data_IF_134265407190
#
_entry.id   IF_134265407190
#
_cell.length_a   1.000
_cell.length_b   1.000
_cell.length_c   1.000
_cell.angle_alpha   90.00
_cell.angle_beta   90.00
_cell.angle_gamma   90.00
#
_symmetry.space_group_name_H-M   'P 1'
#
loop_
_entity.id
_entity.type
_entity.pdbx_description
1 polymer ?
#
# COMPACT_ATOMS: atom_id res chain seq x y z
N UNK A 1 -14.96 13.11 22.03
CA UNK A 1 -14.12 14.33 21.60
C UNK A 1 -14.35 13.55 19.92
N UNK A 2 -14.72 14.56 18.73
CA UNK A 2 -15.03 14.35 17.21
C UNK A 2 -13.82 13.88 16.72
N UNK A 3 -13.59 12.60 16.45
CA UNK A 3 -12.74 12.14 15.20
C UNK A 3 -12.40 12.94 14.18
N UNK A 4 -10.69 12.69 13.73
CA UNK A 4 -10.46 13.95 12.81
C UNK A 4 -10.14 13.42 11.57
N UNK A 5 -10.10 11.91 11.22
CA UNK A 5 -10.05 10.94 9.94
C UNK A 5 -8.71 11.88 9.30
N UNK A 6 -7.87 12.15 9.86
CA UNK A 6 -6.35 12.69 9.40
C UNK A 6 -5.77 11.42 8.02
N UNK A 7 -5.32 11.52 7.31
CA UNK A 7 -4.74 11.14 6.32
C UNK A 7 -3.47 10.70 5.77
N UNK A 8 -3.28 9.64 5.48
CA UNK A 8 -1.37 9.36 4.58
C UNK A 8 -1.45 8.11 3.45
N UNK A 9 -0.90 8.90 2.29
CA UNK A 9 -1.05 8.35 1.49
C UNK A 9 0.52 7.56 1.00
N UNK A 10 0.64 6.49 0.36
CA UNK A 10 1.35 5.76 0.22
C UNK A 10 1.20 5.14 -0.97
N UNK A 11 2.62 5.33 -2.49
CA UNK A 11 2.45 4.85 -3.50
C UNK A 11 3.60 4.10 -3.85
N UNK A 12 3.58 3.19 -4.38
CA UNK A 12 4.81 2.16 -5.11
C UNK A 12 5.06 2.77 -6.47
N UNK A 13 6.09 3.23 -6.70
CA UNK A 13 6.47 3.49 -8.27
C UNK A 13 6.95 2.44 -9.17
N UNK A 14 6.80 1.92 -10.53
CA UNK A 14 7.98 1.56 -11.21
C UNK A 14 9.41 2.60 -11.79
N UNK A 15 10.27 1.84 -11.69
CA UNK A 15 11.79 2.92 -12.19
C UNK A 15 12.14 2.19 -13.84
N UNK A 16 11.57 2.65 -14.46
CA UNK A 16 11.73 2.54 -15.88
C UNK A 16 13.12 2.86 -16.68
N UNK A 17 13.38 2.21 -17.55
CA UNK A 17 14.90 2.73 -18.63
C UNK A 17 13.57 3.06 -19.79
N UNK A 18 13.74 4.39 -20.20
CA UNK A 18 13.16 5.36 -21.38
C UNK A 18 13.59 4.11 -22.97
N UNK A 19 14.55 3.82 -22.66
CA UNK A 19 14.69 2.91 -24.46
C UNK A 19 13.95 2.10 -24.41
N UNK A 20 14.40 1.12 -23.42
CA UNK A 20 14.39 -0.68 -23.42
C UNK A 20 12.26 -0.79 -22.77
N UNK A 21 11.96 0.25 -22.39
CA UNK A 21 10.79 0.34 -21.41
C UNK A 21 10.60 -0.90 -19.87
N UNK A 22 11.90 -0.98 -20.12
CA UNK A 22 11.96 -2.50 -19.00
C UNK A 22 12.16 -1.70 -17.60
N UNK A 23 11.83 -2.27 -16.33
CA UNK A 23 12.09 -1.89 -15.13
C UNK A 23 13.68 -2.55 -15.18
N UNK A 24 14.28 -1.69 -14.66
CA UNK A 24 15.48 -0.99 -14.17
C UNK A 24 15.82 -0.59 -12.93
N UNK A 25 17.17 -0.88 -11.85
CA UNK A 25 17.62 -0.79 -10.82
C UNK A 25 18.19 0.95 -10.83
N UNK A 26 17.73 1.07 -9.64
CA UNK A 26 18.06 2.74 -9.48
C UNK A 26 18.89 2.87 -8.72
N UNK A 27 19.15 1.68 -7.86
CA UNK A 27 20.59 1.65 -7.41
C UNK A 27 20.83 2.69 -5.58
N UNK A 28 19.52 2.90 -5.34
CA UNK A 28 19.97 3.84 -4.29
C UNK A 28 19.44 5.28 -4.28
N UNK A 29 20.01 5.47 -5.79
CA UNK A 29 20.35 6.91 -6.05
C UNK A 29 19.25 8.05 -6.04
N UNK A 30 17.89 7.39 -6.47
CA UNK A 30 16.60 8.25 -6.39
C UNK A 30 15.98 8.61 -5.13
N UNK A 31 16.24 7.46 -4.49
CA UNK A 31 15.82 7.68 -2.36
C UNK A 31 16.77 8.49 -1.93
N UNK A 32 18.20 8.34 -2.11
CA UNK A 32 19.48 8.83 -1.77
C UNK A 32 18.71 10.39 -1.92
N UNK A 33 18.93 11.10 -3.17
CA UNK A 33 18.55 12.21 -3.53
C UNK A 33 17.30 12.67 -3.01
N UNK A 34 16.25 12.03 -2.96
CA UNK A 34 15.23 12.54 -2.69
C UNK A 34 14.76 12.76 -0.97
N UNK A 35 15.47 11.82 -0.46
CA UNK A 35 15.67 12.30 1.12
C UNK A 35 16.78 12.96 1.69
N UNK A 36 16.87 13.81 1.27
CA UNK A 36 17.55 15.43 1.26
C UNK A 36 16.37 16.74 1.27
N UNK A 37 15.55 16.40 0.15
CA UNK A 37 14.32 16.97 0.27
C UNK A 37 13.40 16.80 0.75
N UNK A 38 13.07 15.39 1.12
CA UNK A 38 11.49 15.01 1.22
C UNK A 38 12.51 13.62 2.40
N UNK A 39 12.45 14.56 3.93
CA UNK A 39 13.01 13.09 4.64
C UNK A 39 12.15 12.44 4.98
N UNK A 40 12.59 11.21 4.87
CA UNK A 40 11.52 9.76 5.58
C UNK A 40 10.55 9.37 4.83
N UNK A 41 10.39 10.17 3.83
CA UNK A 41 9.09 10.41 2.48
C UNK A 41 9.38 9.41 1.33
N UNK A 42 10.55 9.60 0.81
CA UNK A 42 10.54 8.33 -0.10
C UNK A 42 12.05 7.39 0.30
N UNK A 43 11.25 6.25 0.13
CA UNK A 43 12.07 4.46 1.01
C UNK A 43 12.21 3.50 -0.38
N UNK A 44 13.24 3.20 0.33
CA UNK A 44 13.36 2.07 -1.14
C UNK A 44 12.77 0.88 -0.57
N UNK A 45 12.26 0.01 -1.51
CA UNK A 45 11.29 -1.18 -1.49
C UNK A 45 12.51 -2.56 -1.68
N UNK A 46 11.81 -3.50 -1.35
CA UNK A 46 12.51 -4.91 -1.58
C UNK A 46 12.97 -5.10 -2.91
N UNK A 47 12.44 -4.58 -4.17
CA UNK A 47 13.17 -4.70 -5.06
C UNK A 47 13.49 -3.04 -5.70
N UNK A 48 14.89 -3.22 -6.13
CA UNK A 48 15.88 -1.95 -7.21
C UNK A 48 15.23 -0.72 -7.70
N UNK A 49 14.02 -2.04 -8.29
CA UNK A 49 13.38 -1.25 -9.32
C UNK A 49 12.15 -0.76 -9.14
N UNK A 50 11.70 -0.35 -7.58
CA UNK A 50 11.06 -0.12 -6.88
C UNK A 50 11.20 1.65 -5.97
N UNK A 51 10.43 2.24 -6.03
CA UNK A 51 10.42 3.70 -4.88
C UNK A 51 9.14 3.79 -4.89
N UNK A 52 9.14 3.67 -3.20
CA UNK A 52 7.88 3.81 -2.28
C UNK A 52 7.56 5.62 -1.84
N UNK A 53 6.94 6.24 -2.23
CA UNK A 53 6.53 7.84 -1.42
C UNK A 53 5.70 7.75 -0.52
N UNK A 54 5.58 8.37 0.46
CA UNK A 54 4.44 8.24 1.92
C UNK A 54 4.19 9.64 1.95
N UNK A 55 3.22 10.20 1.77
CA UNK A 55 3.02 11.69 2.87
C UNK A 55 3.39 11.39 4.14
N UNK A 56 3.22 12.74 5.03
CA UNK A 56 3.08 13.11 6.15
C UNK A 56 1.94 12.78 6.49
N UNK A 57 1.18 13.38 7.52
CA UNK A 57 -0.41 13.12 8.12
C UNK A 57 -0.88 14.35 7.71
N UNK A 58 -1.73 14.02 6.92
CA UNK A 58 -2.25 15.21 6.07
C UNK A 58 -3.92 15.57 7.12
N UNK A 59 -4.01 16.91 7.14
CA UNK A 59 -5.53 16.95 8.02
C UNK A 59 -6.51 16.81 6.98
N UNK A 60 -6.24 16.92 5.83
CA UNK A 60 -7.21 17.05 5.01
C UNK A 60 -6.95 16.42 3.72
N UNK A 61 -7.87 16.20 2.51
CA UNK A 61 -7.85 15.45 1.06
C UNK A 61 -6.85 17.30 0.30
N UNK A 62 -7.27 18.47 0.56
CA UNK A 62 -6.13 19.43 -0.13
C UNK A 62 -4.73 19.63 0.41
N UNK A 63 -4.70 19.28 1.52
CA UNK A 63 -3.00 18.89 1.80
C UNK A 63 -2.51 17.74 1.38
N UNK A 64 -3.37 16.29 1.41
CA UNK A 64 -2.49 15.35 0.59
C UNK A 64 -2.53 15.42 -0.47
N UNK A 65 -3.49 16.27 -1.22
CA UNK A 65 -3.18 16.59 -2.78
C UNK A 65 -2.26 16.79 -2.79
N UNK A 66 -1.76 18.43 -2.35
CA UNK A 66 -0.83 19.01 -2.12
C UNK A 66 1.00 18.43 -1.88
N UNK A 67 0.78 17.29 -0.68
CA UNK A 67 2.06 16.70 -0.80
C UNK A 67 2.06 15.61 -1.43
N UNK A 68 0.91 14.83 -2.02
CA UNK A 68 1.46 13.95 -2.87
C UNK A 68 1.79 14.32 -4.54
N UNK A 69 1.60 15.29 -4.92
CA UNK A 69 1.92 15.98 -5.85
C UNK A 69 3.04 16.70 -5.95
N UNK A 70 3.83 17.23 -4.64
CA UNK A 70 4.82 17.55 -4.50
C UNK A 70 6.18 15.78 -4.30
N UNK A 71 5.59 15.34 -3.82
CA UNK A 71 6.02 13.74 -3.97
C UNK A 71 6.25 13.06 -5.48
N UNK A 72 5.32 13.17 -5.61
CA UNK A 72 5.61 12.40 -7.44
C UNK A 72 6.36 13.12 -8.34
N UNK A 73 6.16 14.87 -8.43
CA UNK A 73 7.20 15.67 -8.78
C UNK A 73 8.54 15.74 -8.84
N UNK A 74 9.02 15.28 -7.49
CA UNK A 74 10.07 15.83 -7.00
C UNK A 74 11.12 13.70 -7.63
N UNK A 75 10.26 12.91 -7.31
CA UNK A 75 10.57 11.50 -7.70
C UNK A 75 10.90 11.43 -9.69
N UNK A 76 9.96 11.88 -9.72
CA UNK A 76 9.89 11.87 -11.68
C UNK A 76 11.19 13.12 -11.91
N UNK A 77 11.37 14.09 -11.13
CA UNK A 77 12.88 14.53 -11.50
C UNK A 77 13.85 14.31 -11.47
N UNK A 78 13.86 13.66 -9.76
CA UNK A 78 15.07 12.64 -9.59
C UNK A 78 14.93 11.85 -10.87
N UNK A 79 14.25 10.97 -11.27
CA UNK A 79 14.68 9.73 -11.72
C UNK A 79 15.11 10.37 -13.61
N UNK A 80 14.30 11.57 -13.84
CA UNK A 80 15.08 12.11 -15.34
C UNK A 80 16.37 12.66 -15.15
N UNK A 81 16.93 13.20 -14.21
CA UNK A 81 18.79 13.70 -14.04
C UNK A 81 19.05 13.00 -14.12
N UNK A 82 18.79 11.09 -13.88
CA UNK A 82 19.44 10.03 -13.78
C UNK A 82 19.44 9.26 -15.33
N UNK A 83 18.47 9.85 -16.17
CA UNK A 83 18.37 9.16 -17.91
C UNK A 83 16.85 8.03 -17.49
N UNK A 84 16.47 8.05 -16.32
CA UNK A 84 15.26 7.41 -15.75
C UNK A 84 13.96 7.74 -16.19
N UNK A 85 12.47 6.93 -15.93
CA UNK A 85 11.25 7.61 -16.08
C UNK A 85 10.75 6.40 -14.58
N UNK A 86 9.43 7.49 -14.44
CA UNK A 86 8.63 6.94 -13.54
C UNK A 86 7.32 5.81 -13.97
N UNK A 87 7.19 5.06 -13.72
CA UNK A 87 5.70 4.38 -14.18
C UNK A 87 4.80 4.13 -12.78
N UNK A 88 3.26 3.86 -13.09
CA UNK A 88 2.71 3.87 -12.26
C UNK A 88 1.34 2.99 -12.96
N UNK A 89 1.15 1.77 -11.91
CA UNK A 89 0.16 0.26 -12.54
C UNK A 89 0.75 -0.73 -11.62
N UNK A 90 -0.12 -1.06 -11.14
CA UNK A 90 -0.50 -2.58 -10.66
C UNK A 90 0.42 -3.54 -10.44
N UNK A 91 1.08 -3.42 -11.98
CA UNK A 91 1.93 -4.30 -12.38
C UNK A 91 2.70 -3.70 -13.47
N UNK A 92 3.87 -4.14 -13.76
CA UNK A 92 4.63 -3.76 -15.42
C UNK A 92 4.36 -4.64 -16.00
N UNK A 93 3.98 -4.59 -17.62
CA UNK A 93 3.49 -5.47 -18.78
C UNK A 93 4.53 -6.19 -18.98
N UNK A 94 5.19 -5.90 -18.94
CA UNK A 94 6.57 -7.04 -19.40
C UNK A 94 7.55 -7.94 -18.90
N UNK A 95 8.71 -6.94 -18.60
CA UNK A 95 9.41 -6.79 -17.37
C UNK A 95 9.44 -8.34 -16.47
N UNK A 96 10.44 -9.48 -16.62
CA UNK A 96 10.56 -10.42 -15.65
C UNK A 96 10.78 -9.88 -14.44
N UNK A 97 10.33 -10.38 -13.91
CA UNK A 97 10.85 -10.22 -11.70
C UNK A 97 12.28 -11.27 -11.32
N UNK A 98 12.33 -12.31 -12.51
CA UNK A 98 13.64 -12.78 -12.02
C UNK A 98 14.68 -11.96 -12.36
N UNK A 99 14.52 -11.27 -13.44
CA UNK A 99 15.80 -9.96 -13.52
C UNK A 99 16.01 -8.98 -12.73
N UNK A 100 14.96 -8.94 -12.05
CA UNK A 100 15.00 -7.83 -10.82
C UNK A 100 15.91 -8.00 -9.45
N UNK A 101 16.72 -6.85 -8.96
CA UNK A 101 17.60 -6.75 -8.04
C UNK A 101 17.06 -6.66 -7.21
N UNK A 102 17.28 -7.34 -5.43
CA UNK A 102 16.64 -7.07 -4.39
C UNK A 102 17.60 -5.92 -3.82
N UNK A 103 17.04 -5.13 -2.98
CA UNK A 103 17.87 -4.09 -2.07
C UNK A 103 18.40 -4.94 -0.86
N UNK A 104 19.56 -4.21 -0.56
CA UNK A 104 20.46 -4.93 0.16
C UNK A 104 19.79 -4.49 1.77
N UNK A 105 19.36 -5.38 2.70
CA UNK A 105 18.53 -5.31 3.51
C UNK A 105 18.40 -6.31 4.52
N UNK A 106 18.55 -6.24 5.37
CA UNK A 106 18.28 -7.60 6.44
C UNK A 106 17.44 -7.74 6.68
N UNK A 107 16.29 -6.95 6.95
CA UNK A 107 14.40 -7.70 6.59
C UNK A 107 14.20 -8.37 5.24
N UNK A 108 14.92 -7.55 4.29
CA UNK A 108 14.54 -8.19 2.50
C UNK A 108 15.04 -9.49 2.16
N UNK A 109 16.34 -9.79 2.96
CA UNK A 109 16.94 -10.94 2.96
C UNK A 109 16.38 -11.93 3.91
N UNK A 110 15.30 -11.67 4.61
CA UNK A 110 14.66 -12.50 5.70
C UNK A 110 13.51 -12.79 5.00
N UNK A 111 12.78 -11.76 4.56
CA UNK A 111 11.69 -12.27 3.73
C UNK A 111 11.87 -13.27 2.50
N UNK A 112 13.19 -12.95 1.38
CA UNK A 112 13.10 -13.58 0.84
C UNK A 112 13.55 -15.24 0.91
N UNK A 113 14.55 -15.24 2.45
CA UNK A 113 15.18 -16.54 2.86
C UNK A 113 13.81 -17.45 3.25
N UNK A 114 12.91 -16.93 3.78
CA UNK A 114 11.58 -17.50 4.11
C UNK A 114 10.36 -17.86 3.03
N UNK A 115 10.26 -16.87 2.02
CA UNK A 115 9.42 -17.21 1.69
C UNK A 115 9.92 -17.28 -0.28
N UNK A 116 11.03 -17.68 -0.39
CA UNK A 116 12.01 -18.09 -1.66
C UNK A 116 10.77 -17.27 -2.66
N UNK A 117 10.30 -18.25 -3.97
CA UNK A 117 9.68 -17.26 -4.87
C UNK A 117 8.66 -16.69 -5.09
N UNK A 118 7.77 -16.68 -3.71
CA UNK A 118 6.69 -15.88 -3.27
C UNK A 118 7.22 -14.41 -3.28
N UNK A 119 8.31 -14.46 -2.40
CA UNK A 119 8.72 -12.73 -2.23
C UNK A 119 9.93 -12.17 -3.18
N UNK A 120 10.17 -13.20 -4.35
CA UNK A 120 11.14 -12.62 -5.17
C UNK A 120 10.57 -12.12 -6.32
N UNK A 121 9.30 -12.95 -6.63
CA UNK A 121 7.97 -12.51 -7.25
C UNK A 121 7.24 -11.63 -7.23
N UNK A 122 7.15 -11.24 -5.92
CA UNK A 122 6.81 -10.28 -5.61
C UNK A 122 6.45 -8.22 -6.28
N UNK A 123 6.83 -8.62 -7.55
CA UNK A 123 6.85 -7.40 -8.03
C UNK A 123 6.05 -6.61 -8.57
N UNK A 124 5.23 -6.21 -7.55
CA UNK A 124 3.58 -5.25 -8.05
C UNK A 124 3.78 -3.79 -7.18
N UNK A 125 2.75 -2.94 -7.51
CA UNK A 125 2.90 -1.62 -7.11
C UNK A 125 1.35 -1.18 -6.63
N UNK A 126 1.27 -0.89 -5.17
CA UNK A 126 0.07 -0.56 -4.94
C UNK A 126 -0.29 0.94 -4.22
N UNK A 127 -1.26 1.57 -4.14
CA UNK A 127 -1.48 2.62 -3.35
C UNK A 127 -1.78 2.27 -1.80
N UNK A 128 -1.46 2.52 -0.98
CA UNK A 128 -1.69 2.42 0.45
C UNK A 128 -2.70 3.86 0.90
N UNK A 129 -3.71 3.68 1.92
CA UNK A 129 -4.10 5.24 2.28
C UNK A 129 -4.29 4.64 4.11
N UNK A 130 -3.74 5.55 4.31
CA UNK A 130 -4.24 5.74 5.67
C UNK A 130 -4.79 6.44 6.41
N UNK A 131 -6.20 6.14 7.27
CA UNK A 131 -6.98 6.80 7.85
C UNK A 131 -6.97 7.24 9.52
N UNK A 132 -7.05 8.53 10.23
CA UNK A 132 -6.23 8.49 11.44
C UNK A 132 -8.02 8.54 12.32
N UNK A 133 -8.02 7.70 13.80
CA UNK A 133 -8.97 7.50 14.24
C UNK A 133 -7.93 7.94 15.89
N UNK A 134 -9.13 8.23 16.23
CA UNK A 134 -8.50 8.72 17.78
C UNK A 134 -8.15 7.44 18.94
N UNK A 135 -8.21 6.52 18.49
CA UNK A 135 -8.18 4.80 19.43
C UNK A 135 -8.16 3.77 18.11
N UNK A 136 -7.66 2.90 18.50
CA UNK A 136 -7.38 1.61 17.97
C UNK A 136 -9.10 0.71 18.35
N UNK A 137 -9.21 0.94 18.94
CA UNK A 137 -10.63 0.33 19.58
C UNK A 137 -11.83 0.77 18.63
N UNK A 138 -11.55 2.22 18.18
CA UNK A 138 -12.55 2.96 17.07
C UNK A 138 -12.12 2.46 15.96
N UNK A 139 -10.79 2.24 15.70
CA UNK A 139 -10.66 1.39 14.40
C UNK A 139 -10.84 0.10 13.90
N UNK A 140 -10.74 -0.75 14.98
CA UNK A 140 -11.21 -2.27 14.81
C UNK A 140 -12.84 -2.05 14.08
N UNK A 141 -13.95 -1.34 15.17
CA UNK A 141 -15.57 -1.44 14.71
C UNK A 141 -15.26 -0.88 13.26
N UNK A 142 -14.46 0.21 12.89
CA UNK A 142 -15.17 0.85 11.68
C UNK A 142 -14.62 -0.23 10.24
N UNK A 143 -13.59 -0.82 10.78
CA UNK A 143 -12.54 -1.39 10.02
C UNK A 143 -13.69 -2.87 9.59
N UNK A 144 -14.43 -3.89 10.67
CA UNK A 144 -14.94 -5.08 10.28
C UNK A 144 -16.31 -4.37 9.69
N UNK A 145 -16.54 -3.08 9.26
CA UNK A 145 -18.19 -2.93 8.71
C UNK A 145 -17.57 -2.57 7.33
N UNK A 146 -15.83 -1.66 6.93
CA UNK A 146 -15.60 -0.76 6.21
C UNK A 146 -14.76 -2.12 4.86
N UNK A 147 -14.36 -3.53 5.21
CA UNK A 147 -14.08 -4.10 4.78
C UNK A 147 -15.25 -5.18 4.10
N UNK A 148 -16.34 -4.54 3.92
CA UNK A 148 -17.44 -4.56 3.04
C UNK A 148 -17.57 -3.76 1.36
N UNK A 149 -17.05 -2.96 1.90
CA UNK A 149 -16.42 -2.16 0.82
C UNK A 149 -15.45 -2.51 -0.22
N UNK A 150 -14.14 -3.15 0.34
CA UNK A 150 -13.39 -3.45 -0.41
C UNK A 150 -13.53 -3.64 -1.65
N UNK A 151 -14.01 -4.84 -1.83
CA UNK A 151 -14.35 -5.53 -3.36
C UNK A 151 -14.68 -4.45 -4.71
N UNK A 152 -15.88 -3.38 -3.89
CA UNK A 152 -16.23 -2.55 -4.59
C UNK A 152 -15.30 -1.60 -5.30
N UNK A 153 -13.91 -0.91 -4.03
CA UNK A 153 -13.00 -0.01 -4.64
C UNK A 153 -11.99 -1.12 -4.80
N UNK A 154 -11.84 -2.12 -5.03
CA UNK A 154 -11.14 -3.20 -5.75
C UNK A 154 -11.07 -2.47 -7.59
N UNK A 155 -12.46 -3.19 -7.74
CA UNK A 155 -13.04 -3.42 -9.03
C UNK A 155 -12.92 -1.54 -9.98
N UNK A 156 -12.87 -0.39 -9.19
CA UNK A 156 -12.50 0.93 -9.63
C UNK A 156 -11.38 0.86 -9.48
N UNK A 157 -10.16 0.57 -8.74
CA UNK A 157 -9.12 0.64 -9.22
C UNK A 157 -8.15 -0.58 -10.10
N UNK A 158 -8.99 -1.39 -10.16
CA UNK A 158 -7.88 -2.44 -11.05
C UNK A 158 -7.41 -1.48 -12.44
N UNK A 159 -5.96 -1.69 -12.92
CA UNK A 159 -5.23 -1.31 -13.84
C UNK A 159 -4.06 -1.95 -14.45
N UNK A 160 -3.97 -3.40 -13.92
CA UNK A 160 -2.83 -4.20 -13.98
C UNK A 160 -3.48 -5.06 -15.06
N UNK A 161 -3.79 -5.51 -16.44
CA UNK A 161 -4.45 -6.91 -16.67
C UNK A 161 -3.05 -7.61 -17.37
N UNK A 162 -1.80 -7.15 -17.37
CA UNK A 162 -0.54 -7.54 -18.00
C UNK A 162 0.69 -8.45 -17.15
N UNK A 163 0.88 -9.34 -17.33
CA UNK A 163 1.94 -9.75 -16.49
C UNK A 163 3.01 -10.35 -17.59
N UNK A 164 4.39 -10.54 -17.49
CA UNK A 164 5.10 -11.17 -17.89
C UNK A 164 5.17 -11.32 -19.70
N UNK A 165 4.74 -10.16 -20.05
CA UNK A 165 4.42 -9.74 -21.67
C UNK A 165 3.07 -10.94 -21.60
N UNK A 166 2.04 -11.10 -21.23
CA UNK A 166 0.81 -11.88 -20.94
C UNK A 166 -0.49 -11.00 -20.99
N UNK A 167 -1.16 -11.12 -21.81
CA UNK A 167 -2.20 -10.47 -21.47
C UNK A 167 -3.14 -11.43 -20.79
N UNK A 168 -3.34 -11.32 -19.17
CA UNK A 168 -3.82 -12.38 -18.01
C UNK A 168 -4.96 -12.70 -17.96
N UNK A 169 -6.05 -12.02 -18.54
CA UNK A 169 -7.19 -11.66 -18.39
C UNK A 169 -7.80 -11.81 -17.63
N UNK A 170 -7.23 -11.16 -16.44
CA UNK A 170 -7.79 -10.12 -14.92
C UNK A 170 -7.54 -8.55 -15.41
N UNK A 171 -8.21 -8.14 -14.40
CA UNK A 171 -8.33 -6.69 -14.53
C UNK A 171 -7.29 -6.22 -13.83
N UNK A 172 -7.06 -7.02 -12.46
CA UNK A 172 -5.66 -6.80 -11.66
C UNK A 172 -4.58 -7.99 -11.54
N UNK A 173 -3.74 -8.29 -11.73
CA UNK A 173 -3.11 -9.53 -11.53
C UNK A 173 -2.11 -8.96 -10.50
N UNK A 174 -2.53 -7.50 -10.03
CA UNK A 174 -1.53 -7.37 -8.51
C UNK A 174 -2.05 -8.44 -8.00
N UNK A 175 -3.53 -8.47 -7.66
CA UNK A 175 -3.42 -9.44 -6.45
C UNK A 175 -3.39 -10.87 -6.68
N UNK A 176 -3.02 -11.76 -8.04
CA UNK A 176 -2.61 -12.64 -8.08
C UNK A 176 -1.42 -12.87 -7.73
N UNK A 177 -0.56 -12.26 -8.10
CA UNK A 177 0.61 -12.20 -7.83
C UNK A 177 1.07 -12.30 -6.25
N UNK A 178 0.42 -11.24 -5.17
CA UNK A 178 0.24 -11.24 -3.77
C UNK A 178 -0.49 -12.28 -3.06
N UNK A 179 -1.23 -13.24 -4.09
CA UNK A 179 -2.27 -14.28 -3.33
C UNK A 179 -1.06 -15.47 -2.86
N UNK A 180 0.14 -15.45 -3.37
CA UNK A 180 0.97 -16.11 -3.01
C UNK A 180 1.55 -16.05 -1.48
N UNK A 181 1.31 -14.87 -0.82
CA UNK A 181 2.01 -14.52 0.25
C UNK A 181 0.90 -15.35 1.61
N UNK A 182 1.04 -15.72 2.67
CA UNK A 182 0.30 -16.55 3.61
C UNK A 182 -0.36 -15.27 4.54
N UNK A 183 -1.96 -14.98 4.90
CA UNK A 183 -2.55 -14.73 5.24
C UNK A 183 -2.67 -12.90 4.76
N UNK A 184 -2.81 -12.96 3.39
CA UNK A 184 -3.36 -11.84 2.80
C UNK A 184 -5.21 -12.16 2.67
N UNK A 185 -5.39 -11.02 1.64
CA UNK A 185 -7.35 -10.71 1.74
C UNK A 185 -7.42 -10.08 2.65
N UNK A 186 -8.78 -10.28 2.53
CA UNK A 186 -10.20 -9.45 3.36
C UNK A 186 -10.18 -10.33 4.50
N UNK A 187 -9.68 -9.55 6.04
CA UNK A 187 -9.88 -10.15 6.93
C UNK A 187 -10.41 -10.52 7.90
N UNK A 188 -10.98 -11.45 8.35
CA UNK A 188 -12.27 -11.76 9.55
C UNK A 188 -12.36 -10.77 10.24
N UNK A 189 -13.23 -10.78 10.92
CA UNK A 189 -14.01 -9.99 11.95
C UNK A 189 -13.47 -10.36 13.80
N UNK A 190 -12.97 -9.22 14.08
CA UNK A 190 -12.53 -9.22 15.34
C UNK A 190 -13.61 -8.45 16.61
N UNK A 191 -13.88 -9.04 17.48
CA UNK A 191 -15.14 -8.29 18.51
C UNK A 191 -14.31 -7.52 19.00
N UNK A 192 -13.00 -7.19 19.12
CA UNK A 192 -12.60 -6.00 19.95
C UNK A 192 -10.49 -5.83 19.42
N UNK A 193 -10.09 -4.68 20.22
CA UNK A 193 -9.48 -4.54 19.57
C UNK A 193 -8.07 -5.71 20.52
N UNK A 194 -8.99 -6.02 21.70
CA UNK A 194 -8.01 -7.35 22.06
C UNK A 194 -7.78 -8.08 21.91
N UNK A 195 -9.16 -8.96 21.05
CA UNK A 195 -9.17 -10.36 20.30
C UNK A 195 -8.35 -9.93 19.23
N UNK A 196 -7.99 -8.59 18.44
CA UNK A 196 -6.96 -8.94 17.24
C UNK A 196 -5.46 -8.60 17.97
N UNK A 197 -4.99 -8.23 18.93
CA UNK A 197 -3.47 -8.21 19.80
C UNK A 197 -3.60 -9.65 20.48
N UNK A 198 -4.79 -10.45 20.95
CA UNK A 198 -4.25 -11.45 20.99
C UNK A 198 -3.97 -12.75 19.91
N UNK A 199 -4.75 -12.33 18.87
CA UNK A 199 -4.00 -12.98 17.52
C UNK A 199 -2.95 -12.47 16.94
N UNK A 200 -2.34 -11.59 17.22
CA UNK A 200 -1.12 -11.30 16.41
C UNK A 200 -0.15 -12.26 17.73
N UNK A 201 -0.34 -11.86 18.76
CA UNK A 201 0.74 -12.39 19.99
C UNK A 201 0.64 -13.77 19.84
N UNK A 202 -0.43 -14.73 19.41
CA UNK A 202 -0.67 -15.84 19.37
C UNK A 202 0.18 -16.40 17.57
N UNK A 203 0.27 -15.41 16.98
CA UNK A 203 1.22 -15.92 15.93
C UNK A 203 3.06 -15.38 16.01
N UNK A 204 2.67 -14.53 16.75
CA UNK A 204 4.48 -14.29 17.19
C UNK A 204 4.81 -15.37 18.27
N UNK A 205 3.76 -16.20 19.11
CA UNK A 205 4.34 -16.91 20.07
C UNK A 205 4.69 -18.24 19.39
N UNK A 206 3.96 -18.32 18.28
CA UNK A 206 4.17 -19.96 17.13
C UNK A 206 5.05 -19.49 16.53
N UNK A 207 5.92 -18.46 16.72
CA UNK A 207 6.86 -17.94 15.41
C UNK A 207 6.49 -18.43 13.94
N UNK A 208 5.32 -17.67 13.82
CA UNK A 208 4.96 -17.89 12.28
C UNK A 208 4.94 -16.69 11.60
N UNK A 209 4.78 -15.60 12.62
CA UNK A 209 5.77 -14.05 12.32
C UNK A 209 6.25 -14.09 13.71
N UNK A 210 7.53 -12.77 13.22
CA UNK A 210 8.53 -12.15 14.16
C UNK A 210 7.50 -10.50 14.43
N UNK A 211 6.86 -10.12 13.73
CA UNK A 211 5.87 -9.01 13.61
C UNK A 211 4.29 -8.92 13.25
N UNK A 212 4.19 -8.00 13.65
CA UNK A 212 2.57 -7.77 13.34
C UNK A 212 2.67 -7.13 11.57
N UNK A 213 3.97 -6.78 11.25
CA UNK A 213 4.06 -5.86 9.52
C UNK A 213 3.97 -7.53 9.00
N UNK A 214 4.00 -8.29 9.31
CA UNK A 214 3.96 -9.53 8.55
C UNK A 214 2.63 -10.20 7.87
N UNK A 215 1.76 -9.33 8.19
CA UNK A 215 -0.18 -9.38 7.91
C UNK A 215 -0.12 -8.61 6.95
N UNK A 216 -0.53 -9.42 6.00
CA UNK A 216 -0.47 -8.83 4.61
C UNK A 216 -2.02 -8.54 4.33
N UNK A 217 -3.32 -8.39 5.08
CA UNK A 217 -4.28 -8.14 4.62
C UNK A 217 -4.59 -6.71 3.67
N UNK A 218 -5.26 -7.00 2.90
CA UNK A 218 -6.31 -5.95 2.36
C UNK A 218 -6.48 -4.45 2.92
N UNK A 219 -7.02 -4.37 4.08
CA UNK A 219 -7.10 -3.94 5.46
C UNK A 219 -6.79 -4.04 6.48
N UNK A 220 -6.11 -2.99 7.24
CA UNK A 220 -5.46 -3.36 8.47
C UNK A 220 -5.35 -2.79 9.31
N UNK A 221 -6.17 -2.73 10.44
CA UNK A 221 -5.65 -1.55 11.93
C UNK A 221 -4.66 -1.36 12.00
N UNK A 222 -3.59 -0.57 11.63
CA UNK A 222 -2.26 -0.53 11.92
C UNK A 222 -1.64 -0.68 13.57
N UNK A 223 -1.12 -2.08 13.65
CA UNK A 223 -0.28 -2.23 15.15
C UNK A 223 0.54 -1.09 15.81
N UNK A 224 0.99 0.11 14.86
CA UNK A 224 1.56 0.66 15.92
C UNK A 224 0.92 2.09 15.65
N UNK A 225 0.26 3.04 14.42
CA UNK A 225 -0.24 3.94 14.43
C UNK A 225 -2.14 3.99 14.51
N UNK A 226 -2.83 4.67 15.09
CA UNK A 226 -4.07 4.90 15.42
C UNK A 226 -4.73 5.31 14.03
N UNK A 227 -4.62 3.86 12.89
CA UNK A 227 -5.13 4.31 11.27
C UNK A 227 -5.85 2.92 10.58
N UNK A 228 -6.40 3.34 10.40
CA UNK A 228 -7.24 2.02 9.41
C UNK A 228 -6.15 2.20 7.90
N UNK A 229 -5.71 0.96 7.79
CA UNK A 229 -4.50 1.19 6.27
C UNK A 229 -5.33 0.61 5.02
N UNK A 230 -5.44 0.78 4.38
CA UNK A 230 -6.47 0.37 2.99
C UNK A 230 -5.32 0.02 2.21
N UNK A 231 -5.67 -1.38 1.79
CA UNK A 231 -3.93 -1.76 0.66
C UNK A 231 -4.35 -2.39 -0.70
N UNK A 232 -5.26 -2.18 -0.84
CA UNK A 232 -6.23 -3.02 -1.89
C UNK A 232 -6.03 -3.04 -3.37
N UNK A 233 -5.91 -1.44 -3.58
CA UNK A 233 -5.72 -0.43 -4.94
C UNK A 233 -4.43 -0.96 -5.23
N UNK A 234 -4.40 -1.64 -6.98
CA UNK A 234 -3.20 -0.77 -7.54
C UNK A 234 -3.10 0.60 -7.17
N UNK A 235 -1.87 0.68 -8.32
CA UNK A 235 -1.09 1.94 -8.13
C UNK A 235 -1.77 2.70 -9.19
N UNK A 236 -2.67 3.87 -8.80
CA UNK A 236 -2.98 4.58 -10.01
C UNK A 236 -2.31 5.61 -10.71
N UNK A 237 -2.47 5.63 -12.07
CA UNK A 237 -1.85 6.62 -12.96
C UNK A 237 -1.79 8.19 -12.58
N UNK A 238 -3.19 8.69 -12.24
CA UNK A 238 -3.61 10.10 -11.81
C UNK A 238 -3.80 10.73 -10.66
N UNK A 239 -3.08 11.49 -10.67
CA UNK A 239 -3.26 12.16 -9.05
C UNK A 239 -4.66 12.27 -8.48
N UNK A 240 -5.56 12.58 -9.32
CA UNK A 240 -7.18 12.66 -9.13
C UNK A 240 -7.58 11.11 -8.85
N UNK A 241 -7.25 10.25 -9.42
CA UNK A 241 -7.87 8.86 -9.06
C UNK A 241 -7.14 8.42 -7.42
N UNK A 242 -5.82 9.23 -7.20
CA UNK A 242 -5.12 8.59 -6.07
C UNK A 242 -6.15 8.93 -5.00
N UNK A 243 -6.56 10.53 -5.74
CA UNK A 243 -7.19 11.65 -4.30
C UNK A 243 -8.81 10.89 -4.40
N UNK A 244 -9.25 10.54 -5.56
CA UNK A 244 -10.47 10.06 -5.34
C UNK A 244 -10.81 8.52 -4.70
N UNK A 245 -9.72 7.64 -4.26
CA UNK A 245 -9.68 6.30 -3.34
C UNK A 245 -9.29 7.00 -2.05
N UNK A 246 -8.83 7.99 -1.68
CA UNK A 246 -8.37 8.71 -0.64
C UNK A 246 -9.44 9.27 -0.08
N UNK A 247 -10.38 9.95 -1.21
CA UNK A 247 -11.27 10.91 -0.33
C UNK A 247 -12.67 9.63 -0.17
N UNK A 248 -12.59 8.68 -1.09
CA UNK A 248 -13.42 7.51 -0.91
C UNK A 248 -13.44 6.67 0.56
N UNK A 249 -12.16 6.46 0.95
CA UNK A 249 -11.95 5.73 2.16
C UNK A 249 -12.28 6.71 3.25
N UNK A 250 -11.56 8.03 3.14
CA UNK A 250 -12.30 8.69 4.21
C UNK A 250 -13.83 9.02 4.54
N UNK A 251 -14.45 9.19 3.24
CA UNK A 251 -15.38 9.52 3.77
C UNK A 251 -16.76 8.15 3.97
N UNK A 252 -16.03 7.14 3.66
CA UNK A 252 -16.79 4.91 4.26
C UNK A 252 -16.34 5.06 5.93
N UNK A 253 -15.10 5.64 6.36
CA UNK A 253 -14.99 5.72 7.47
C UNK A 253 -15.92 6.67 8.00
N UNK A 254 -15.85 8.24 7.78
CA UNK A 254 -16.70 8.87 8.72
C UNK A 254 -18.01 8.63 8.18
N UNK A 255 -18.99 8.20 7.71
CA UNK A 255 -20.12 7.81 7.27
C UNK A 255 -20.80 6.85 8.42
N UNK A 256 -19.42 5.64 8.37
CA UNK A 256 -19.70 4.61 9.40
C UNK A 256 -19.16 5.16 10.92
N UNK A 257 -18.27 5.99 11.16
CA UNK A 257 -18.53 6.52 12.58
C UNK A 257 -19.60 7.24 12.64
N UNK A 258 -20.33 8.22 11.67
CA UNK A 258 -21.70 8.82 12.52
C UNK A 258 -22.71 7.95 12.36
N UNK A 259 -23.34 6.65 11.97
CA UNK A 259 -24.11 5.89 11.79
C UNK A 259 -23.70 5.03 13.06
N UNK A 260 -21.96 5.11 13.49
CA UNK A 260 -22.40 4.44 14.66
C UNK A 260 -22.77 4.87 15.62
N UNK A 261 -22.46 6.50 15.95
CA UNK A 261 -22.97 7.70 17.13
C UNK A 261 -24.29 7.81 17.23
N UNK A 262 -25.15 7.47 15.88
CA UNK A 262 -26.76 6.89 16.13
C UNK A 262 -27.30 5.45 16.66
N UNK A 263 -26.29 4.96 17.00
CA UNK A 263 -26.59 3.49 17.33
C UNK A 263 -27.16 2.89 16.00
N UNK A 264 -26.62 2.97 15.16
CA UNK A 264 -26.91 2.29 13.51
C UNK A 264 -25.74 1.47 13.21
N UNK A 265 -25.59 0.16 12.73
CA UNK A 265 -24.39 -0.54 12.19
C UNK A 265 -25.25 -0.69 10.25
N UNK A 266 -23.91 -0.34 9.54
CA UNK A 266 -24.28 -0.48 8.09
C UNK A 266 -24.56 -2.01 7.89
N UNK A 267 -24.04 -3.03 8.32
CA UNK A 267 -24.58 -4.70 8.29
C UNK A 267 -24.35 -5.20 9.89
N UNK A 268 -25.80 -5.67 9.75
CA UNK A 268 -25.59 -6.80 11.36
C UNK A 268 -24.42 -7.72 11.16
#
# INVERSE_FOLDING_TARGET
MKNEFTLGIEEEYMVIDPVTRELTSHDQKIVEAAQKIHKDQVKAEMHQAVVEVGTGICRNTDQAREEISQLRYTVSQLAGEQGLRIGASGTHPFSHWEKQLITEHPRYSEIVNELQEAARSNLIFGLHVHVGFQSRELAIHIANQVRYFLPHVFALSTNSPFWENRNTGYKSFRTKVFDKFPRTGIPDIFNSIEDYDNYVKLLIKTNSIDNAKKIWWDIRVHPFFETIEFRICDCPMLIDETMAFTALFQCLCAKLYKLRLQNMKFIS
#
